data_IF_055110634525
#
_entry.id   IF_055110634525
#
_cell.length_a   1.000
_cell.length_b   1.000
_cell.length_c   1.000
_cell.angle_alpha   90.00
_cell.angle_beta   90.00
_cell.angle_gamma   90.00
#
_symmetry.space_group_name_H-M   'P 1'
#
loop_
_entity.id
_entity.type
_entity.pdbx_description
1 polymer ?
#
# COMPACT_ATOMS: atom_id res chain seq x y z
N UNK A 1 -28.21 -28.31 -0.25
CA UNK A 1 -27.21 -27.04 0.26
C UNK A 1 -27.73 -25.68 -0.60
N UNK A 2 -27.96 -24.75 0.15
CA UNK A 2 -27.97 -23.36 -0.32
C UNK A 2 -27.19 -22.83 -0.73
N UNK A 3 -27.40 -22.11 -1.44
CA UNK A 3 -26.67 -21.06 -2.26
C UNK A 3 -25.82 -20.27 -1.47
N UNK A 4 -24.75 -20.06 -1.25
CA UNK A 4 -23.85 -18.85 -0.50
C UNK A 4 -23.53 -17.74 -1.71
N UNK A 5 -23.79 -16.64 -1.02
CA UNK A 5 -24.38 -15.57 -1.61
C UNK A 5 -23.01 -15.12 -1.63
N UNK A 6 -22.73 -14.44 -3.03
CA UNK A 6 -21.30 -14.37 -3.08
C UNK A 6 -20.14 -15.14 -3.40
N UNK A 7 -20.56 -16.17 -3.80
CA UNK A 7 -19.69 -17.51 -4.55
C UNK A 7 -18.76 -17.12 -5.29
N UNK A 8 -19.58 -16.06 -6.65
CA UNK A 8 -18.75 -16.27 -7.91
C UNK A 8 -18.08 -14.86 -7.70
N UNK A 9 -17.81 -14.51 -6.99
CA UNK A 9 -17.12 -13.46 -6.28
C UNK A 9 -15.81 -13.48 -5.80
N UNK A 10 -15.73 -14.57 -4.99
CA UNK A 10 -14.36 -14.98 -4.25
C UNK A 10 -13.43 -15.78 -5.26
N UNK A 11 -12.12 -15.37 -5.42
CA UNK A 11 -11.37 -15.89 -5.82
C UNK A 11 -11.24 -17.30 -5.45
N UNK A 12 -10.45 -18.50 -5.91
CA UNK A 12 -10.43 -19.93 -5.37
C UNK A 12 -8.99 -19.83 -4.74
N UNK A 13 -8.98 -20.54 -3.84
CA UNK A 13 -7.90 -20.76 -2.95
C UNK A 13 -6.84 -20.97 -3.55
N UNK A 14 -5.35 -20.23 -3.70
CA UNK A 14 -4.45 -20.46 -4.41
C UNK A 14 -4.03 -19.65 -5.58
N UNK A 15 -4.99 -18.67 -6.17
CA UNK A 15 -5.09 -17.66 -7.35
C UNK A 15 -4.63 -16.37 -6.84
N UNK A 16 -4.41 -16.02 -5.63
CA UNK A 16 -4.17 -14.76 -5.13
C UNK A 16 -3.17 -14.12 -5.69
N UNK A 17 -3.61 -13.22 -7.02
CA UNK A 17 -2.19 -12.26 -7.91
C UNK A 17 -2.20 -11.19 -7.06
N UNK A 18 -0.89 -11.29 -6.66
CA UNK A 18 -0.37 -10.06 -5.56
C UNK A 18 -0.51 -8.70 -6.92
N UNK A 19 -1.18 -7.66 -6.44
CA UNK A 19 -1.28 -6.46 -7.41
C UNK A 19 -0.15 -5.73 -7.77
N UNK A 20 0.26 -5.61 -8.85
CA UNK A 20 1.52 -5.16 -9.38
C UNK A 20 1.49 -3.74 -9.20
N UNK A 21 2.85 -3.04 -9.16
CA UNK A 21 3.09 -1.85 -9.23
C UNK A 21 2.36 -1.52 -10.79
N UNK A 22 1.55 -0.10 -10.65
CA UNK A 22 1.22 -0.10 -12.26
C UNK A 22 0.28 1.49 -11.76
N UNK A 23 -0.57 1.85 -13.08
CA UNK A 23 -1.46 2.87 -12.93
C UNK A 23 -2.79 2.35 -13.24
N UNK A 24 -3.63 2.83 -12.40
CA UNK A 24 -4.89 2.26 -12.52
C UNK A 24 -5.99 3.07 -12.46
N UNK A 25 -7.19 2.67 -13.20
CA UNK A 25 -8.37 3.94 -12.78
C UNK A 25 -8.97 3.49 -11.39
N UNK A 26 -9.38 4.12 -10.38
CA UNK A 26 -9.83 3.74 -9.56
C UNK A 26 -11.43 4.13 -8.97
N UNK A 27 -12.20 3.92 -8.97
CA UNK A 27 -13.20 4.73 -8.24
C UNK A 27 -12.90 5.02 -6.01
N UNK A 28 -13.16 6.00 -5.53
CA UNK A 28 -13.34 6.13 -3.93
C UNK A 28 -15.13 5.33 -3.37
N UNK A 29 -14.86 4.73 -3.00
CA UNK A 29 -15.65 3.74 -2.40
C UNK A 29 -16.54 4.28 -0.71
N UNK A 30 -14.80 4.42 -0.17
CA UNK A 30 -15.24 5.57 1.33
C UNK A 30 -14.26 6.35 1.20
N UNK A 31 -14.76 7.15 2.38
CA UNK A 31 -13.86 8.32 3.03
C UNK A 31 -14.10 8.49 4.70
N UNK A 32 -13.41 8.59 5.47
CA UNK A 32 -13.24 8.91 7.10
C UNK A 32 -12.52 9.78 7.28
N UNK A 33 -12.82 11.23 7.40
CA UNK A 33 -11.82 11.68 8.00
C UNK A 33 -11.46 11.58 9.81
N UNK A 34 -10.27 11.62 10.15
CA UNK A 34 -9.10 11.04 11.37
C UNK A 34 -8.91 12.79 11.47
N UNK A 35 -9.89 13.72 12.17
CA UNK A 35 -9.24 14.82 12.62
C UNK A 35 -8.11 14.82 13.51
N UNK A 36 -8.45 14.29 14.67
CA UNK A 36 -7.19 13.97 15.47
C UNK A 36 -5.61 13.43 14.96
N UNK A 37 -5.99 13.27 13.55
CA UNK A 37 -4.13 12.65 13.37
C UNK A 37 -4.33 13.25 12.17
N UNK A 38 -5.24 14.37 11.66
CA UNK A 38 -5.36 15.37 10.71
C UNK A 38 -4.61 14.54 9.25
N UNK A 39 -5.54 13.54 9.07
CA UNK A 39 -5.81 12.82 7.47
C UNK A 39 -7.11 12.02 7.17
N UNK A 40 -7.37 11.90 5.47
CA UNK A 40 -8.53 10.86 5.56
C UNK A 40 -7.63 10.04 5.02
N UNK A 41 -8.47 9.10 5.67
CA UNK A 41 -8.89 7.45 5.54
C UNK A 41 -9.70 7.50 4.04
N UNK A 42 -8.97 6.95 2.80
CA UNK A 42 -9.80 6.88 1.71
C UNK A 42 -9.69 5.50 1.06
N UNK A 43 -10.64 4.75 0.91
CA UNK A 43 -11.14 3.04 0.24
C UNK A 43 -11.04 3.35 -1.13
N UNK A 44 -10.37 2.98 -1.74
CA UNK A 44 -11.07 2.30 -3.35
C UNK A 44 -11.03 1.02 -3.91
N UNK A 45 -11.42 1.07 -4.74
CA UNK A 45 -12.03 -0.14 -5.41
C UNK A 45 -11.31 0.80 -7.40
N UNK A 46 -10.29 -0.61 -8.01
CA UNK A 46 -9.83 -1.04 -9.33
C UNK A 46 -11.33 -0.81 -10.00
N UNK A 47 -11.77 -0.14 -11.14
CA UNK A 47 -12.48 0.20 -11.97
C UNK A 47 -12.68 -0.56 -13.54
N UNK A 48 -11.28 -0.62 -13.83
CA UNK A 48 -11.10 -0.63 -15.04
C UNK A 48 -9.71 -1.93 -15.45
N UNK A 49 -10.04 -2.30 -16.42
CA UNK A 49 -8.54 -3.59 -16.83
C UNK A 49 -8.61 -5.02 -15.86
N UNK A 50 -7.57 -5.59 -16.05
CA UNK A 50 -7.53 -7.15 -15.47
C UNK A 50 -7.78 -7.09 -13.71
N UNK A 51 -7.56 -5.79 -13.41
CA UNK A 51 -7.95 -6.06 -11.70
C UNK A 51 -8.88 -5.31 -11.75
N UNK A 52 -9.83 -5.00 -12.03
CA UNK A 52 -11.08 -4.74 -11.64
C UNK A 52 -11.92 -5.12 -10.70
N UNK A 53 -12.47 -4.66 -9.45
CA UNK A 53 -12.77 -5.32 -8.63
C UNK A 53 -12.12 -6.48 -7.84
N UNK A 54 -10.32 -6.06 -8.05
CA UNK A 54 -9.59 -6.95 -6.95
C UNK A 54 -9.46 -6.19 -5.49
N UNK A 55 -10.38 -5.10 -5.13
CA UNK A 55 -9.55 -4.96 -3.40
C UNK A 55 -11.32 -5.37 -2.73
N UNK A 56 -12.00 -5.50 -3.85
CA UNK A 56 -13.73 -6.05 -3.19
C UNK A 56 -13.51 -7.85 -3.03
N UNK A 57 -13.05 -8.18 -3.93
CA UNK A 57 -12.68 -9.79 -4.12
C UNK A 57 -11.70 -9.91 -3.01
N UNK A 58 -10.93 -8.92 -2.86
CA UNK A 58 -9.53 -9.78 -1.39
C UNK A 58 -10.22 -9.71 -0.34
N UNK A 59 -11.56 -8.18 -0.14
CA UNK A 59 -11.86 -8.65 0.60
C UNK A 59 -12.92 -9.74 1.28
N UNK A 60 -13.60 -10.01 0.24
CA UNK A 60 -14.82 -11.43 0.36
C UNK A 60 -13.72 -12.54 0.34
N UNK A 61 -12.75 -12.74 -0.11
CA UNK A 61 -11.25 -13.88 0.25
C UNK A 61 -10.83 -13.77 1.67
N UNK A 62 -10.38 -13.01 1.64
CA UNK A 62 -9.75 -12.76 3.38
C UNK A 62 -10.05 -12.28 4.07
N UNK A 63 -11.03 -11.58 4.52
CA UNK A 63 -11.76 -10.66 5.24
C UNK A 63 -11.08 -9.42 5.95
N UNK A 64 -9.95 -9.27 5.12
CA UNK A 64 -9.42 -7.64 5.27
C UNK A 64 -9.80 -7.14 4.20
N UNK A 65 -9.43 -5.46 5.24
CA UNK A 65 -9.45 -4.48 3.69
C UNK A 65 -8.13 -4.04 3.42
N UNK A 66 -7.83 -4.65 2.25
CA UNK A 66 -6.38 -3.97 1.21
C UNK A 66 -7.09 -2.14 0.60
N UNK A 67 -8.04 -2.00 0.80
CA UNK A 67 -8.39 -1.08 -0.10
C UNK A 67 -7.63 0.86 -0.01
N UNK A 68 -7.11 0.29 1.60
CA UNK A 68 -7.57 1.73 2.27
C UNK A 68 -6.19 2.25 1.48
N UNK A 69 -5.85 3.83 2.04
CA UNK A 69 -4.45 4.54 1.86
C UNK A 69 -4.94 5.74 2.48
N UNK A 70 -4.25 6.75 2.95
CA UNK A 70 -4.12 7.73 4.14
C UNK A 70 -3.58 8.61 3.31
N UNK A 71 -4.12 9.76 3.23
CA UNK A 71 -3.65 10.98 2.73
C UNK A 71 -4.15 11.99 3.61
N UNK A 72 -2.94 12.97 4.32
CA UNK A 72 -3.17 14.16 5.42
C UNK A 72 -2.76 15.12 4.76
N UNK A 73 -3.32 15.72 5.18
CA UNK A 73 -3.56 17.26 5.39
C UNK A 73 -2.42 17.73 6.29
N UNK A 74 -2.39 17.88 6.95
CA UNK A 74 -1.31 18.30 7.98
C UNK A 74 -0.19 19.13 7.27
N UNK A 75 0.25 20.40 8.03
CA UNK A 75 1.03 21.34 7.12
C UNK A 75 2.46 21.19 6.10
N UNK A 76 2.98 20.14 6.52
CA UNK A 76 4.01 19.44 5.33
C UNK A 76 3.78 18.57 4.64
N UNK A 77 2.49 17.82 3.95
CA UNK A 77 2.04 17.14 4.11
C UNK A 77 0.49 17.90 2.60
N UNK A 78 0.52 18.96 3.25
CA UNK A 78 -0.86 19.75 2.40
C UNK A 78 -0.55 19.99 0.76
N UNK A 79 0.48 20.24 0.29
CA UNK A 79 0.87 19.57 -0.91
C UNK A 79 0.48 18.66 -2.08
N UNK A 80 0.58 17.36 -1.30
CA UNK A 80 0.21 16.33 -1.61
C UNK A 80 -1.44 15.97 -1.39
N UNK A 81 -2.09 16.38 -0.45
CA UNK A 81 -3.39 16.65 -0.22
C UNK A 81 -4.29 17.45 -1.16
N UNK A 82 -3.22 18.56 -1.34
CA UNK A 82 -3.84 18.99 -3.02
C UNK A 82 -4.04 18.66 -3.95
N UNK A 83 -2.91 17.79 -3.99
CA UNK A 83 -2.66 17.05 -5.52
C UNK A 83 -3.34 15.86 -5.39
N UNK A 84 -4.41 15.22 -4.56
CA UNK A 84 -5.19 14.69 -4.75
C UNK A 84 -6.19 14.96 -5.00
N UNK A 85 -6.79 16.44 -4.42
CA UNK A 85 -7.57 17.02 -4.62
C UNK A 85 -7.96 17.27 -5.94
N UNK A 86 -7.06 18.25 -6.75
CA UNK A 86 -7.12 18.60 -8.06
C UNK A 86 -7.30 17.30 -8.66
N UNK A 87 -6.46 16.42 -9.03
CA UNK A 87 -6.46 15.09 -9.33
C UNK A 87 -8.23 14.45 -9.50
N UNK A 88 -8.60 14.30 -8.89
CA UNK A 88 -10.21 14.09 -8.33
C UNK A 88 -11.09 15.48 -9.25
N UNK A 89 -10.94 16.43 -9.03
CA UNK A 89 -11.91 17.62 -9.68
C UNK A 89 -11.41 17.20 -11.33
N UNK A 90 -10.30 17.36 -11.70
CA UNK A 90 -9.71 17.48 -13.11
C UNK A 90 -10.49 15.98 -13.76
N UNK A 91 -10.97 14.91 -12.72
CA UNK A 91 -11.16 13.64 -13.46
C UNK A 91 -12.73 13.72 -13.39
N UNK A 92 -13.31 14.40 -13.03
CA UNK A 92 -15.05 14.44 -12.59
C UNK A 92 -14.94 15.78 -12.74
N UNK A 93 -15.57 15.17 -14.13
CA UNK A 93 -16.45 16.94 -14.79
C UNK A 93 -17.80 17.69 -13.72
N UNK A 94 -17.35 19.15 -13.24
CA UNK A 94 -18.32 19.87 -12.57
C UNK A 94 -18.11 19.54 -11.03
N UNK A 95 -17.55 18.53 -10.90
CA UNK A 95 -16.57 18.53 -9.02
C UNK A 95 -15.92 19.21 -8.92
N UNK A 96 -16.59 20.00 -7.91
CA UNK A 96 -15.50 20.69 -7.06
C UNK A 96 -15.68 20.19 -5.97
N UNK A 97 -14.43 20.69 -4.93
CA UNK A 97 -13.98 20.32 -3.54
C UNK A 97 -14.62 21.53 -2.81
N UNK A 98 -15.27 21.32 -1.89
CA UNK A 98 -16.19 22.27 -0.89
C UNK A 98 -16.17 21.78 0.44
N UNK A 99 -14.99 20.86 0.55
CA UNK A 99 -14.80 20.55 1.97
C UNK A 99 -15.60 19.38 2.43
N UNK A 100 -15.87 18.79 1.73
CA UNK A 100 -17.41 17.80 2.36
C UNK A 100 -16.66 16.81 1.78
N UNK A 101 -16.38 15.73 2.93
CA UNK A 101 -15.34 14.65 2.31
C UNK A 101 -16.20 13.27 1.65
N UNK A 102 -17.58 13.43 2.66
CA UNK A 102 -18.41 12.46 1.93
C UNK A 102 -18.62 12.41 0.57
N UNK A 103 -18.59 13.18 -0.37
CA UNK A 103 -18.86 14.28 -1.81
C UNK A 103 -17.52 13.66 -2.14
N UNK A 104 -16.57 12.89 -1.92
CA UNK A 104 -15.40 12.13 -2.76
C UNK A 104 -15.93 10.69 -2.93
N UNK A 105 -16.70 10.33 -2.30
CA UNK A 105 -17.12 8.89 -2.28
C UNK A 105 -18.26 8.59 -3.56
N UNK A 106 -17.65 7.78 -4.47
CA UNK A 106 -18.56 7.35 -5.97
C UNK A 106 -17.59 8.51 -7.13
N UNK A 107 -16.33 8.85 -6.84
CA UNK A 107 -15.32 9.63 -8.06
C UNK A 107 -14.46 8.75 -8.29
N UNK A 108 -14.01 9.44 -9.33
CA UNK A 108 -13.39 8.47 -10.43
C UNK A 108 -11.71 9.48 -9.81
N UNK A 109 -10.38 8.81 -9.93
CA UNK A 109 -9.20 8.99 -9.53
C UNK A 109 -7.96 8.33 -10.13
N UNK A 110 -7.23 8.56 -11.23
CA UNK A 110 -6.13 7.62 -11.36
C UNK A 110 -4.92 7.23 -10.18
N UNK A 111 -5.27 6.06 -10.02
CA UNK A 111 -4.12 5.81 -8.15
C UNK A 111 -2.97 5.30 -9.18
N UNK A 112 -1.95 5.73 -9.06
CA UNK A 112 -0.04 4.83 -8.85
C UNK A 112 0.03 4.40 -7.80
N UNK A 113 0.18 2.72 -8.29
CA UNK A 113 0.79 1.82 -7.34
C UNK A 113 2.25 1.76 -7.46
N UNK A 114 2.65 1.82 -6.22
CA UNK A 114 4.16 1.50 -6.33
C UNK A 114 4.63 0.61 -5.68
N UNK A 115 5.76 -0.18 -5.71
CA UNK A 115 6.35 -1.04 -4.59
C UNK A 115 7.15 -0.58 -3.68
N UNK A 116 7.05 -0.90 -2.69
CA UNK A 116 7.79 -0.30 -1.22
C UNK A 116 8.34 -1.67 -0.18
N UNK A 117 9.57 -1.81 -0.02
CA UNK A 117 9.91 -1.99 1.10
C UNK A 117 9.95 -2.14 2.07
N UNK A 118 9.56 -3.24 3.29
CA UNK A 118 9.07 -2.71 4.60
C UNK A 118 9.67 -3.80 5.56
N UNK A 119 10.23 -3.85 6.49
CA UNK A 119 10.81 -4.73 7.99
C UNK A 119 9.44 -5.68 8.44
N UNK A 120 9.57 -6.75 8.14
CA UNK A 120 8.14 -7.43 8.64
C UNK A 120 8.98 -7.32 9.80
N UNK A 121 7.42 -6.86 10.88
CA UNK A 121 8.32 -7.15 12.87
C UNK A 121 7.83 -8.46 13.34
N UNK A 122 7.15 -9.06 12.88
CA UNK A 122 6.83 -10.87 13.32
C UNK A 122 8.71 -11.41 12.92
N UNK A 123 8.28 -11.72 11.48
CA UNK A 123 9.85 -12.41 10.73
C UNK A 123 11.03 -11.71 10.82
N UNK A 124 10.95 -10.30 11.04
CA UNK A 124 12.13 -9.45 10.60
C UNK A 124 13.21 -9.40 9.55
N UNK A 125 12.03 -9.73 8.13
CA UNK A 125 12.55 -10.32 6.78
C UNK A 125 11.88 -8.79 6.26
N UNK A 126 12.94 -8.32 5.26
CA UNK A 126 12.41 -7.45 4.12
C UNK A 126 11.65 -7.93 2.96
N UNK A 127 9.99 -7.10 3.53
CA UNK A 127 9.43 -7.90 2.81
C UNK A 127 9.09 -6.62 1.56
N UNK A 128 8.25 -6.96 0.50
CA UNK A 128 8.03 -5.77 -0.42
C UNK A 128 5.95 -6.09 -0.49
N UNK A 129 5.68 -4.52 -0.20
CA UNK A 129 4.15 -4.43 -0.38
C UNK A 129 3.79 -3.37 -1.82
N UNK A 130 2.69 -3.29 -2.37
CA UNK A 130 1.90 -2.26 -3.45
C UNK A 130 1.21 -1.59 -2.78
N UNK A 131 1.52 -0.23 -2.93
CA UNK A 131 0.70 0.61 -2.19
C UNK A 131 0.60 2.17 -2.76
N UNK A 132 -0.87 3.02 -2.68
CA UNK A 132 -0.77 3.95 -3.65
C UNK A 132 0.16 4.76 -3.19
N UNK A 133 1.23 5.25 -4.42
CA UNK A 133 2.06 6.37 -4.01
C UNK A 133 1.41 7.81 -4.20
N UNK A 134 0.67 8.12 -5.73
CA UNK A 134 0.44 9.09 -6.48
C UNK A 134 -1.33 8.94 -6.87
N UNK A 135 -1.74 10.15 -6.75
CA UNK A 135 -2.95 10.17 -7.46
C UNK A 135 -2.90 11.72 -8.60
N UNK A 136 -3.12 10.95 -9.87
CA UNK A 136 -3.16 11.51 -10.92
C UNK A 136 -4.76 11.59 -11.45
N UNK A 137 -4.42 12.57 -12.13
CA UNK A 137 -6.26 13.00 -13.24
C UNK A 137 -6.20 11.75 -14.58
N UNK A 138 -7.01 11.92 -14.41
CA UNK A 138 -7.67 10.96 -16.35
C UNK A 138 -7.45 11.69 -17.01
N UNK A 139 -6.98 12.95 -17.20
CA UNK A 139 -6.37 13.64 -18.41
C UNK A 139 -4.87 12.99 -18.48
N UNK A 140 -4.30 13.43 -17.38
CA UNK A 140 -2.93 13.16 -17.57
C UNK A 140 -2.78 11.34 -17.87
N UNK A 141 -3.59 10.50 -17.48
CA UNK A 141 -3.79 8.88 -17.70
C UNK A 141 -3.94 8.95 -19.57
N UNK A 142 -4.97 9.93 -19.64
CA UNK A 142 -5.23 9.39 -21.18
C UNK A 142 -3.74 10.10 -22.52
N UNK A 143 -3.18 10.73 -21.77
CA UNK A 143 -1.70 11.38 -22.58
C UNK A 143 -0.72 10.78 -22.13
N UNK A 144 -0.75 9.68 -21.27
CA UNK A 144 0.15 8.78 -21.01
C UNK A 144 1.19 9.82 -20.19
N UNK A 145 0.89 10.70 -19.45
CA UNK A 145 1.99 11.49 -18.79
C UNK A 145 2.11 10.73 -17.06
N UNK A 146 2.13 9.79 -17.36
CA UNK A 146 2.33 9.30 -15.57
C UNK A 146 3.29 7.99 -15.90
N UNK A 147 4.01 7.68 -15.28
CA UNK A 147 5.48 6.93 -14.72
C UNK A 147 4.72 6.73 -13.71
N UNK A 148 5.33 5.12 -13.31
CA UNK A 148 5.23 3.90 -12.29
C UNK A 148 6.60 4.72 -11.63
N UNK A 149 6.35 4.61 -10.58
CA UNK A 149 7.53 5.06 -9.40
C UNK A 149 8.88 3.25 -9.04
N UNK A 150 10.12 3.63 -9.45
CA UNK A 150 10.82 2.56 -8.93
C UNK A 150 10.34 2.30 -7.64
N UNK A 151 10.81 0.75 -7.41
CA UNK A 151 10.80 0.12 -5.64
C UNK A 151 11.64 1.01 -4.46
N UNK A 152 10.60 1.28 -3.93
CA UNK A 152 11.17 2.57 -2.84
C UNK A 152 11.91 1.00 -1.75
N UNK A 153 13.05 1.43 -1.40
CA UNK A 153 13.69 0.49 -0.98
C UNK A 153 13.68 0.74 0.93
N UNK A 154 13.85 0.07 1.67
CA UNK A 154 14.39 0.25 2.98
C UNK A 154 15.41 1.07 3.24
N UNK A 155 15.29 2.09 4.52
CA UNK A 155 16.33 3.20 4.46
C UNK A 155 17.32 1.91 5.48
N UNK A 156 18.77 2.27 5.22
CA UNK A 156 19.61 1.24 5.96
C UNK A 156 19.88 1.01 7.38
N UNK A 157 19.22 2.25 7.89
CA UNK A 157 19.10 2.57 9.79
C UNK A 157 17.83 1.43 10.32
N UNK A 158 16.88 1.16 9.33
CA UNK A 158 15.89 0.46 9.50
C UNK A 158 15.79 -1.16 8.73
N UNK A 159 17.37 -1.35 8.68
CA UNK A 159 17.56 -2.79 8.13
C UNK A 159 17.75 -3.20 9.65
N UNK A 160 17.19 -4.86 9.60
CA UNK A 160 16.94 -5.90 10.46
C UNK A 160 18.76 -5.89 11.24
N UNK A 161 19.35 -5.48 12.09
CA UNK A 161 20.72 -5.51 12.05
C UNK A 161 20.99 -6.98 12.41
N UNK A 162 21.79 -7.72 12.25
CA UNK A 162 22.11 -9.24 12.19
C UNK A 162 22.61 -9.54 13.74
N UNK A 163 21.64 -9.93 14.53
CA UNK A 163 21.73 -10.34 16.03
C UNK A 163 23.22 -11.17 15.71
N UNK A 164 24.09 -10.55 16.51
CA UNK A 164 25.17 -11.24 16.86
C UNK A 164 25.24 -12.07 17.70
N UNK A 165 25.02 -13.18 17.75
CA UNK A 165 25.65 -14.34 18.36
C UNK A 165 26.96 -14.49 18.79
N UNK A 166 26.74 -13.72 20.02
CA UNK A 166 27.90 -14.20 21.07
C UNK A 166 28.29 -15.66 21.12
N UNK A 167 28.74 -16.16 19.92
CA UNK A 167 29.46 -16.85 19.91
C UNK A 167 30.77 -16.69 21.39
N UNK A 168 30.84 -17.14 22.49
CA UNK A 168 32.22 -16.90 23.29
C UNK A 168 32.99 -18.12 23.30
N UNK A 169 33.61 -17.79 22.55
CA UNK A 169 34.50 -18.84 21.87
C UNK A 169 35.51 -18.73 23.37
N UNK A 170 35.32 -19.90 24.18
CA UNK A 170 36.34 -19.61 25.65
C UNK A 170 37.41 -20.17 24.60
N UNK A 171 38.61 -19.74 24.01
CA UNK A 171 40.14 -19.45 23.99
C UNK A 171 40.49 -20.25 25.76
N UNK A 172 39.99 -21.84 25.56
CA UNK A 172 41.17 -22.36 26.27
C UNK A 172 42.35 -23.20 25.82
N UNK A 173 43.29 -21.74 26.62
CA UNK A 173 44.77 -21.59 26.40
C UNK A 173 45.23 -23.04 27.33
N UNK A 174 45.69 -23.95 26.70
CA UNK A 174 45.92 -24.77 27.21
C UNK A 174 47.67 -24.51 27.21
N UNK A 175 48.11 -24.77 28.43
CA UNK A 175 49.35 -24.22 29.09
C UNK A 175 50.01 -25.41 28.51
N UNK A 176 51.24 -25.29 28.35
CA UNK A 176 52.42 -25.82 27.56
C UNK A 176 53.25 -26.92 28.90
N UNK A 177 52.69 -26.93 30.45
CA UNK A 177 53.47 -27.41 30.97
C UNK A 177 52.57 -29.18 31.38
N UNK A 178 51.71 -29.79 30.79
CA UNK A 178 50.95 -31.01 31.06
C UNK A 178 51.23 -31.90 30.13
N UNK A 179 52.41 -32.38 29.33
CA UNK A 179 53.29 -33.20 28.91
C UNK A 179 54.14 -33.91 29.54
N UNK A 180 53.91 -35.73 29.93
CA UNK A 180 54.37 -36.35 30.55
C UNK A 180 55.68 -37.34 29.73
N UNK A 181 56.05 -36.45 29.88
CA UNK A 181 57.57 -36.94 29.77
C UNK A 181 58.67 -35.82 29.17
#
# INVERSE_FOLDING_TARGET
MKEIKGFDSVMEAGEFKKLPAGIYITQITAVNDVPASEYLEISLEIVKGDYAGYFGSMKATTGKDYSKTIRSYKTNALPFFKAFITAVEKTNKGYKWDWHEEKLVGKYVVAVFGEEEYVDKNSNEVKVSTKVQEFRSGDAYKEGRITVPPLKKVKPEQLPHPTATSSTVQETTVSDDDLPF
#
